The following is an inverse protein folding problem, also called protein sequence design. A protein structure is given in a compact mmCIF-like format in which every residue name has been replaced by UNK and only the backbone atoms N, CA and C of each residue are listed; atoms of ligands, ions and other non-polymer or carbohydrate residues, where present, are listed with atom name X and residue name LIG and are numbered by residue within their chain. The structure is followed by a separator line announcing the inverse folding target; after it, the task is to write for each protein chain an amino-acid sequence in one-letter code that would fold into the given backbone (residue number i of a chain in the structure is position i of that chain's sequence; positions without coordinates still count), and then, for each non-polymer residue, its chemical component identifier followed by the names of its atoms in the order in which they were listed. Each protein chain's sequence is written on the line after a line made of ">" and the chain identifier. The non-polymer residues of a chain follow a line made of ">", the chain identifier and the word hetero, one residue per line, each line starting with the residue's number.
data_IF_474009647874
#
_entry.id   IF_474009647874
#
_cell.length_a   1.000
_cell.length_b   1.000
_cell.length_c   1.000
_cell.angle_alpha   90.00
_cell.angle_beta   90.00
_cell.angle_gamma   90.00
#
_symmetry.space_group_name_H-M   'P 1'
#
loop_
_entity.id
_entity.type
_entity.pdbx_description
1 polymer ?
#
# COMPACT_ATOMS: atom_id res chain seq x y z
N UNK A 1 5.42 -9.89 0.34
CA UNK A 1 5.25 -8.51 0.95
C UNK A 1 6.89 -8.38 1.62
N UNK A 2 7.56 -6.43 1.39
CA UNK A 2 8.40 -6.19 1.83
C UNK A 2 8.54 -4.69 2.44
N UNK A 3 8.90 -5.05 3.61
CA UNK A 3 8.68 -3.74 4.98
C UNK A 3 9.83 -3.12 4.69
N UNK A 4 10.24 -1.81 4.56
CA UNK A 4 11.30 -0.77 4.62
C UNK A 4 10.90 0.77 4.35
N UNK A 5 12.11 1.61 4.76
CA UNK A 5 12.62 3.25 4.97
C UNK A 5 12.87 3.53 3.64
N UNK A 6 12.18 4.47 2.66
CA UNK A 6 12.89 5.10 1.49
C UNK A 6 14.42 5.35 1.67
N UNK A 7 15.03 5.92 2.78
CA UNK A 7 16.12 6.35 3.19
C UNK A 7 17.41 4.96 3.15
N UNK A 8 17.01 3.78 2.87
CA UNK A 8 17.40 2.69 2.92
C UNK A 8 17.66 1.88 1.92
N UNK A 9 17.21 2.46 1.05
CA UNK A 9 16.80 1.60 -0.86
C UNK A 9 17.95 0.71 -1.04
N UNK A 10 19.23 1.41 -0.80
CA UNK A 10 20.28 0.52 -1.44
C UNK A 10 20.91 -0.74 -0.01
N UNK A 11 19.90 -1.06 0.69
CA UNK A 11 19.57 -2.41 1.51
C UNK A 11 18.64 -3.15 0.78
N UNK A 12 18.09 -2.69 -0.21
CA UNK A 12 16.80 -3.75 -1.25
C UNK A 12 17.62 -3.69 -2.75
N UNK A 13 18.88 -4.01 -3.03
CA UNK A 13 18.92 -4.12 -4.66
C UNK A 13 18.79 -5.19 -5.49
N UNK A 14 17.41 -6.18 -4.93
CA UNK A 14 16.91 -7.62 -5.49
C UNK A 14 15.26 -7.11 -5.83
N UNK A 15 15.10 -5.43 -5.57
CA UNK A 15 14.20 -4.80 -6.01
C UNK A 15 13.74 -4.54 -8.00
N UNK A 16 12.68 -5.32 -8.10
CA UNK A 16 12.27 -5.23 -9.49
C UNK A 16 12.57 -3.85 -9.78
N UNK A 17 12.88 -3.40 -11.26
CA UNK A 17 13.29 -2.64 -11.68
C UNK A 17 11.94 -1.43 -11.53
N UNK A 18 10.78 -1.77 -12.19
CA UNK A 18 9.48 -0.96 -11.55
C UNK A 18 8.94 -0.89 -10.33
N UNK A 19 9.27 -1.22 -8.98
CA UNK A 19 9.70 -0.84 -8.15
C UNK A 19 10.09 0.26 -7.77
N UNK A 20 11.60 -0.32 -8.10
CA UNK A 20 12.70 1.18 -8.14
C UNK A 20 12.13 2.07 -8.79
N UNK A 21 11.22 2.43 -9.84
CA UNK A 21 11.15 3.30 -10.21
C UNK A 21 9.81 4.20 -9.91
N UNK A 22 8.84 3.27 -8.47
CA UNK A 22 7.97 4.05 -7.69
C UNK A 22 8.74 5.14 -6.41
N UNK A 23 9.98 4.55 -6.33
CA UNK A 23 11.25 4.85 -5.16
C UNK A 23 11.59 6.55 -5.77
N UNK A 24 12.24 6.47 -6.76
CA UNK A 24 12.62 7.30 -7.94
C UNK A 24 12.05 8.32 -7.92
N UNK A 25 10.89 8.04 -8.28
CA UNK A 25 9.63 9.00 -8.52
C UNK A 25 9.37 9.69 -7.17
N UNK A 26 9.02 8.59 -6.00
CA UNK A 26 8.57 9.51 -4.64
C UNK A 26 9.86 10.06 -4.20
N UNK A 27 11.26 9.89 -4.48
CA UNK A 27 12.36 11.00 -4.23
C UNK A 27 12.40 12.37 -5.52
N UNK A 28 11.69 12.39 -6.20
CA UNK A 28 12.15 13.64 -7.17
C UNK A 28 11.02 13.93 -7.70
N UNK A 29 9.67 13.97 -6.89
CA UNK A 29 8.06 14.87 -6.91
C UNK A 29 7.90 14.65 -5.48
N UNK A 30 7.33 16.21 -5.12
CA UNK A 30 6.72 16.85 -3.60
C UNK A 30 5.47 15.91 -3.85
N UNK A 31 5.44 14.84 -3.24
CA UNK A 31 4.01 13.79 -3.27
C UNK A 31 3.01 14.85 -2.57
N UNK A 32 3.53 15.50 -0.99
CA UNK A 32 3.34 16.02 -0.10
C UNK A 32 2.27 17.16 -0.80
N UNK A 33 2.96 17.76 -2.00
CA UNK A 33 1.99 19.02 -2.86
C UNK A 33 0.44 18.07 -3.25
N UNK A 34 1.09 16.80 -3.64
CA UNK A 34 -0.23 16.21 -4.61
C UNK A 34 -1.54 15.98 -3.92
N UNK A 35 -2.57 16.65 -4.90
CA UNK A 35 -3.43 16.58 -4.34
C UNK A 35 -4.55 15.07 -4.10
N UNK A 36 -5.55 14.93 -3.50
CA UNK A 36 -6.15 13.58 -3.51
C UNK A 36 -6.48 12.58 -4.81
N UNK A 37 -6.43 11.41 -5.20
CA UNK A 37 -6.53 11.37 -6.28
C UNK A 37 -5.78 9.94 -6.87
N UNK A 38 -5.87 10.11 -8.00
CA UNK A 38 -5.06 9.23 -8.95
C UNK A 38 -4.09 10.11 -10.23
N UNK A 39 -3.26 9.71 -9.73
CA UNK A 39 -2.02 10.65 -11.14
C UNK A 39 -1.01 9.65 -11.75
N UNK A 40 -1.33 9.37 -13.11
CA UNK A 40 -0.72 8.80 -13.85
C UNK A 40 1.05 9.33 -14.17
N UNK A 41 1.66 8.66 -13.93
CA UNK A 41 3.02 8.33 -14.42
C UNK A 41 3.56 7.84 -15.67
N UNK A 42 3.30 6.17 -15.80
CA UNK A 42 3.26 5.73 -17.17
C UNK A 42 1.75 4.84 -17.56
N UNK A 43 0.64 5.73 -18.27
CA UNK A 43 -0.64 5.03 -18.58
C UNK A 43 -1.36 4.34 -17.75
N UNK A 44 -1.25 2.71 -17.81
CA UNK A 44 -2.23 2.16 -16.92
C UNK A 44 -0.89 0.97 -16.26
N UNK A 45 0.21 0.96 -16.60
CA UNK A 45 1.52 0.22 -16.38
C UNK A 45 1.71 0.91 -15.13
N UNK A 46 1.63 1.93 -14.59
CA UNK A 46 2.06 3.01 -13.47
C UNK A 46 1.79 4.31 -13.35
N UNK A 47 0.49 4.05 -12.19
CA UNK A 47 0.10 5.35 -11.77
C UNK A 47 0.22 5.23 -10.16
N UNK A 48 0.07 6.26 -9.43
CA UNK A 48 0.10 6.27 -8.30
C UNK A 48 -0.87 7.45 -7.29
N UNK A 49 -2.27 6.94 -6.25
CA UNK A 49 -2.85 7.14 -5.88
C UNK A 49 -2.63 7.78 -4.69
N UNK A 50 -2.68 9.38 -4.28
CA UNK A 50 -2.57 10.04 -3.20
C UNK A 50 -3.95 9.60 -2.31
N UNK A 51 -4.07 9.03 -1.10
CA UNK A 51 -4.74 9.07 0.17
C UNK A 51 -4.84 9.72 0.72
N UNK A 52 -5.60 10.64 1.07
CA UNK A 52 -5.68 11.11 2.82
C UNK A 52 -7.20 10.57 3.46
N UNK A 53 -6.87 9.97 4.80
CA UNK A 53 -8.19 9.72 5.19
C UNK A 53 -7.99 9.54 6.87
N UNK A 54 -8.67 9.46 7.93
CA UNK A 54 -8.66 9.29 9.29
C UNK A 54 -8.42 7.49 9.65
N UNK A 55 -7.18 7.08 10.12
CA UNK A 55 -7.27 5.37 10.33
C UNK A 55 -8.65 5.50 11.48
N UNK A 56 -9.15 4.07 11.54
CA UNK A 56 -9.96 3.35 12.28
C UNK A 56 -9.79 1.74 13.16
N UNK A 57 -10.27 1.51 13.61
CA UNK A 57 -10.51 0.19 14.11
C UNK A 57 -10.11 -0.62 13.19
N UNK A 58 -9.78 -1.86 13.47
CA UNK A 58 -10.03 -3.40 12.20
C UNK A 58 -10.94 -3.46 12.06
N UNK A 59 -11.92 -3.46 12.89
CA UNK A 59 -13.36 -4.05 12.44
C UNK A 59 -14.23 -3.43 11.68
N UNK A 60 -14.01 -2.07 11.25
CA UNK A 60 -14.51 -0.79 10.84
C UNK A 60 -13.49 -0.67 9.40
N UNK A 61 -12.39 -1.75 9.44
CA UNK A 61 -11.83 -2.10 7.66
C UNK A 61 -12.33 -3.13 6.53
N UNK A 62 -11.61 -3.52 5.83
CA UNK A 62 -11.85 -4.64 5.38
C UNK A 62 -10.23 -5.30 4.27
N UNK A 63 -10.07 -6.38 4.74
CA UNK A 63 -9.14 -6.97 4.23
C UNK A 63 -9.20 -7.00 1.91
N UNK A 64 -8.24 -6.70 1.46
CA UNK A 64 -7.88 -6.92 -0.04
C UNK A 64 -6.52 -7.40 -0.71
N UNK A 65 -6.75 -7.86 -1.79
CA UNK A 65 -5.32 -8.06 -2.51
C UNK A 65 -5.67 -7.56 -3.82
N UNK A 66 -4.45 -7.52 -4.56
CA UNK A 66 -4.81 -7.08 -6.01
C UNK A 66 -4.70 -8.56 -6.97
N UNK A 67 -5.24 -8.80 -8.31
CA UNK A 67 -4.60 -9.73 -8.92
C UNK A 67 -3.37 -8.84 -10.10
N UNK A 68 -3.66 -7.59 -10.97
CA UNK A 68 -3.28 -7.01 -11.85
C UNK A 68 -2.50 -6.01 -11.44
N UNK A 69 -1.77 -5.87 -9.93
CA UNK A 69 -0.92 -4.67 -9.66
C UNK A 69 -0.35 -4.87 -8.48
N UNK A 70 0.48 -4.94 -8.38
CA UNK A 70 1.49 -4.67 -6.98
C UNK A 70 0.87 -3.62 -6.55
N UNK A 71 1.22 -3.52 -5.12
CA UNK A 71 1.15 -1.95 -4.31
C UNK A 71 2.38 -1.89 -3.68
N UNK A 72 2.76 -0.53 -4.37
CA UNK A 72 3.62 0.22 -3.19
C UNK A 72 3.34 1.05 -2.54
N UNK A 73 2.86 0.58 -0.88
CA UNK A 73 2.59 1.91 0.21
C UNK A 73 3.72 2.62 0.25
N UNK A 74 3.89 3.99 0.19
CA UNK A 74 4.96 4.79 0.93
C UNK A 74 3.99 6.17 1.73
N UNK A 75 4.26 5.86 3.08
CA UNK A 75 3.70 6.83 3.98
C UNK A 75 4.12 8.53 3.64
N UNK A 76 3.42 9.17 3.65
CA UNK A 76 3.70 10.89 3.08
C UNK A 76 4.07 11.77 4.80
N UNK A 77 2.90 11.17 5.44
CA UNK A 77 2.73 11.84 6.61
C UNK A 77 1.66 11.19 7.73
N UNK A 78 1.76 10.58 8.91
CA UNK A 78 1.49 10.12 9.99
C UNK A 78 1.67 8.54 10.11
N UNK A 79 0.62 8.58 11.08
CA UNK A 79 0.99 6.68 11.54
C UNK A 79 -0.19 5.90 11.17
N UNK A 80 0.24 4.76 10.43
CA UNK A 80 -1.17 3.99 10.20
C UNK A 80 -0.06 2.28 10.02
N UNK A 81 -1.29 1.86 10.90
CA UNK A 81 -1.30 0.58 11.03
C UNK A 81 -1.36 -0.29 9.65
N UNK A 82 -1.08 -1.71 8.95
CA UNK A 82 -1.25 -2.05 7.93
C UNK A 82 -1.37 -3.44 8.53
N UNK A 83 -2.78 -4.44 8.39
CA UNK A 83 -2.57 -6.20 8.99
C UNK A 83 -2.29 -6.64 7.47
N UNK A 84 -1.79 -7.61 7.90
CA UNK A 84 -1.19 -8.54 6.75
C UNK A 84 -1.50 -9.98 6.94
N UNK A 85 -1.47 -10.66 6.17
CA UNK A 85 -1.73 -12.09 5.76
C UNK A 85 -1.57 -12.49 4.42
N UNK A 86 -1.01 -13.79 4.33
CA UNK A 86 -1.34 -14.92 3.00
C UNK A 86 -2.78 -14.80 2.76
N UNK A 87 -3.24 -14.77 1.49
CA UNK A 87 -4.41 -14.91 0.54
C UNK A 87 -5.08 -16.24 1.30
N UNK A 88 -3.83 -17.33 0.92
CA UNK A 88 -4.22 -18.82 1.13
C UNK A 88 -4.76 -19.39 2.27
N UNK A 89 -4.48 -17.93 3.94
CA UNK A 89 -5.31 -18.50 4.99
C UNK A 89 -6.36 -17.76 4.98
N UNK A 90 -7.18 -16.95 4.05
CA UNK A 90 -7.92 -16.16 3.97
C UNK A 90 -9.66 -16.57 3.24
N UNK A 91 -10.55 -16.45 3.54
CA UNK A 91 -11.72 -16.70 3.08
C UNK A 91 -11.68 -15.78 1.96
N UNK A 92 -11.83 -16.02 0.88
CA UNK A 92 -11.72 -15.42 -0.45
C UNK A 92 -12.80 -14.50 -0.40
N UNK A 93 -13.44 -13.82 -1.13
CA UNK A 93 -14.71 -13.59 -1.93
C UNK A 93 -14.61 -13.58 -3.54
N UNK A 94 -15.52 -12.92 -4.07
CA UNK A 94 -15.64 -12.54 -5.30
C UNK A 94 -14.68 -11.29 -5.86
N UNK A 95 -13.92 -12.17 -6.74
CA UNK A 95 -12.90 -10.63 -7.38
C UNK A 95 -13.74 -9.88 -7.88
N UNK A 96 -13.31 -8.51 -7.50
CA UNK A 96 -13.95 -7.26 -8.73
C UNK A 96 -13.00 -6.83 -9.82
N UNK A 97 -13.17 -7.34 -10.74
CA UNK A 97 -12.42 -7.04 -12.27
C UNK A 97 -11.94 -5.46 -12.52
N UNK A 98 -13.08 -4.87 -12.57
CA UNK A 98 -13.15 -2.92 -12.90
C UNK A 98 -12.54 -2.27 -11.27
N UNK A 99 -11.77 -3.27 -10.71
CA UNK A 99 -11.16 -2.00 -9.14
C UNK A 99 -9.84 -2.98 -9.18
N UNK A 100 -9.73 -3.94 -9.88
CA UNK A 100 -8.53 -5.19 -9.49
C UNK A 100 -8.88 -5.27 -7.43
N UNK A 101 -10.19 -5.82 -7.32
CA UNK A 101 -10.23 -5.91 -5.88
C UNK A 101 -10.65 -7.35 -5.66
N UNK A 102 -9.61 -8.17 -4.74
CA UNK A 102 -10.33 -9.36 -4.52
C UNK A 102 -10.34 -9.35 -2.75
N UNK A 103 -11.74 -9.05 -2.47
CA UNK A 103 -12.21 -9.02 -0.93
C UNK A 103 -12.27 -10.48 -0.37
N UNK A 104 -11.51 -10.04 1.18
CA UNK A 104 -11.33 -11.56 1.89
C UNK A 104 -11.78 -11.35 3.66
N UNK A 105 -12.16 -12.38 4.15
CA UNK A 105 -12.33 -12.16 5.29
C UNK A 105 -11.39 -13.10 6.20
N UNK A 106 -10.74 -12.67 7.34
CA UNK A 106 -9.54 -13.80 7.91
C UNK A 106 -9.18 -12.53 9.05
N UNK A 107 -8.20 -13.72 9.87
CA UNK A 107 -7.36 -13.12 10.68
C UNK A 107 -6.00 -12.56 10.82
N UNK A 108 -5.59 -11.29 11.15
CA UNK A 108 -4.36 -11.01 10.45
C UNK A 108 -2.88 -12.16 11.35
N UNK A 109 -2.20 -12.24 10.62
CA UNK A 109 -0.78 -12.93 10.73
C UNK A 109 -0.19 -12.22 11.45
N UNK A 110 0.25 -10.67 10.92
CA UNK A 110 1.54 -9.90 11.71
C UNK A 110 0.81 -8.49 11.13
N UNK A 111 1.42 -7.52 11.69
CA UNK A 111 1.10 -6.22 11.18
C UNK A 111 2.20 -5.62 11.54
N UNK A 112 2.57 -3.96 10.38
CA UNK A 112 3.46 -3.35 10.58
C UNK A 112 2.74 -1.67 10.64
N UNK A 113 3.60 -0.77 11.10
CA UNK A 113 3.23 0.47 11.44
C UNK A 113 4.05 1.20 10.17
N UNK A 114 3.58 1.96 9.92
CA UNK A 114 3.71 3.07 8.86
C UNK A 114 4.24 4.56 9.11
N UNK A 115 5.15 4.61 9.23
CA UNK A 115 5.98 6.25 9.68
C UNK A 115 6.39 7.11 8.52
N UNK A 116 6.04 8.18 8.79
CA UNK A 116 7.05 9.22 7.66
C UNK A 116 8.13 8.58 6.53
N UNK A 117 7.79 8.02 5.22
CA UNK A 117 9.12 7.48 4.49
C UNK A 117 9.39 6.15 4.53
N UNK A 118 8.25 5.14 5.86
CA UNK A 118 8.44 4.05 5.41
C UNK A 118 7.80 3.82 4.21
N UNK A 119 7.61 2.58 3.68
CA UNK A 119 7.28 1.62 2.90
C UNK A 119 6.82 0.11 2.80
N UNK A 120 5.73 -0.54 2.52
CA UNK A 120 5.06 -1.66 1.97
C UNK A 120 4.83 -1.95 0.80
N UNK A 121 5.81 -3.21 0.16
CA UNK A 121 4.82 -3.62 -0.95
C UNK A 121 3.95 -4.61 -0.77
N UNK A 122 3.16 -4.87 -1.56
CA UNK A 122 2.13 -6.06 -1.47
C UNK A 122 2.33 -6.60 -2.75
N UNK A 123 2.45 -7.91 -2.89
CA UNK A 123 2.03 -8.34 -3.93
C UNK A 123 0.95 -9.24 -4.13
N UNK A 124 0.52 -10.00 -5.13
CA UNK A 124 -0.85 -10.64 -5.40
C UNK A 124 -1.10 -11.41 -4.09
N UNK A 125 -0.21 -12.51 -3.75
CA UNK A 125 -0.35 -13.56 -2.68
C UNK A 125 -0.57 -12.64 -1.16
N UNK A 126 -0.49 -11.10 -1.19
CA UNK A 126 -0.39 -10.35 0.24
C UNK A 126 -1.52 -10.17 0.62
N UNK A 127 -2.50 -10.59 1.56
CA UNK A 127 -3.95 -9.97 1.87
C UNK A 127 -3.24 -9.16 2.85
N UNK A 128 -3.93 -8.03 2.88
CA UNK A 128 -3.76 -6.56 3.51
C UNK A 128 -4.93 -5.48 4.10
N UNK A 129 -4.90 -5.09 5.11
CA UNK A 129 -5.65 -4.37 5.49
C UNK A 129 -5.43 -3.31 6.03
N UNK A 130 -5.85 -1.91 5.35
CA UNK A 130 -5.34 -0.77 5.69
C UNK A 130 -5.84 -0.05 6.29
N UNK A 131 -5.64 1.44 6.62
CA UNK A 131 -6.63 1.85 7.72
C UNK A 131 -6.86 1.73 8.80
N UNK A 132 -5.89 1.24 9.29
CA UNK A 132 -5.94 0.79 11.04
C UNK A 132 -5.20 1.84 11.82
N UNK A 133 -5.89 2.16 12.99
CA UNK A 133 -5.15 3.58 13.76
C UNK A 133 -4.18 2.35 14.50
N UNK A 134 -3.10 3.50 14.92
CA UNK A 134 -1.92 2.87 15.92
C UNK A 134 -2.20 2.66 17.35
N UNK A 135 -2.90 3.99 18.12
CA UNK A 135 -3.66 3.80 19.20
C UNK A 135 -4.96 4.86 19.30
N UNK A 136 -4.93 6.05 18.32
CA UNK A 136 -5.52 6.53 18.57
C UNK A 136 -6.53 6.81 16.82
N UNK A 137 -7.27 7.22 16.65
CA UNK A 137 -7.52 7.50 15.02
C UNK A 137 -6.54 8.96 14.59
N UNK A 138 -6.24 8.80 13.76
CA UNK A 138 -4.94 9.57 12.98
C UNK A 138 -4.69 10.32 11.36
N UNK A 139 -5.32 11.42 11.14
CA UNK A 139 -4.97 11.73 9.93
C UNK A 139 -3.89 11.74 8.95
N UNK A 140 -3.79 10.82 8.01
CA UNK A 140 -2.66 10.65 7.34
C UNK A 140 -2.71 11.09 5.70
N UNK A 141 -1.72 10.89 5.35
CA UNK A 141 -1.24 11.28 3.91
C UNK A 141 -0.32 10.16 3.46
N UNK A 142 -1.26 9.27 2.27
CA UNK A 142 0.33 8.17 1.95
C UNK A 142 0.05 7.78 -0.05
N UNK A 143 0.89 7.55 -0.18
CA UNK A 143 1.33 7.63 -1.68
C UNK A 143 0.91 5.63 -1.54
N UNK A 144 0.14 5.59 -2.95
CA UNK A 144 0.32 4.11 -3.31
C UNK A 144 -0.20 4.06 -5.05
N UNK A 145 1.65 3.21 -5.21
CA UNK A 145 1.77 3.29 -6.43
C UNK A 145 1.19 2.01 -6.80
N UNK A 146 0.67 1.92 -8.11
CA UNK A 146 -0.38 0.67 -8.89
C UNK A 146 0.55 0.33 -9.75
N UNK A 147 1.40 -0.36 -9.86
CA UNK A 147 2.74 -1.30 -10.77
C UNK A 147 2.07 -2.30 -11.50
N UNK A 148 1.67 -2.12 -12.83
CA UNK A 148 1.21 -3.38 -13.34
C UNK A 148 2.06 -4.30 -13.27
N UNK A 149 1.61 -6.02 -13.67
CA UNK A 149 1.96 -7.39 -13.49
C UNK A 149 1.81 -8.03 -14.56
#
# INVERSE_FOLDING_TARGET
>A
MIFGNINNLSEFPFLEEQVKECFEYAKTHDLASYGKGSHEIDGDRLFVNIVEYTTTTPEERFWEAHKNYLDVHVMIHGNEQIDLNFIQNMELKDFVEEDDFLPMDGEKNSSVVLTDGDFLICYPSDGHRTAVQVQEPETIKKAIFKVKI
#
